data_IF_436676869915
#
_entry.id   IF_436676869915
#
_cell.length_a   1.000
_cell.length_b   1.000
_cell.length_c   1.000
_cell.angle_alpha   90.00
_cell.angle_beta   90.00
_cell.angle_gamma   90.00
#
_symmetry.space_group_name_H-M   'P 1'
#
loop_
_entity.id
_entity.type
_entity.pdbx_description
1 polymer ?
#
# COMPACT_ATOMS: atom_id res chain seq x y z
N UNK A 1 9.74 57.84 34.39
CA UNK A 1 9.19 57.77 35.81
C UNK A 1 7.96 57.00 35.48
N UNK A 2 7.14 56.37 35.79
CA UNK A 2 7.31 54.86 37.59
C UNK A 2 6.84 53.73 36.58
N UNK A 3 8.05 52.95 36.52
CA UNK A 3 7.98 51.60 37.48
C UNK A 3 6.45 49.95 37.22
N UNK A 4 8.05 49.62 37.30
CA UNK A 4 7.36 47.82 36.85
C UNK A 4 6.78 47.79 37.88
N UNK A 5 5.97 46.57 37.74
CA UNK A 5 5.49 45.27 38.28
C UNK A 5 5.39 44.06 37.28
N UNK A 6 6.15 42.74 37.27
CA UNK A 6 6.11 42.02 36.46
C UNK A 6 5.86 40.78 37.51
N UNK A 7 4.88 39.85 36.91
CA UNK A 7 4.14 38.64 37.35
C UNK A 7 4.56 37.54 36.75
N UNK A 8 5.58 36.85 37.39
CA UNK A 8 5.50 35.29 36.49
C UNK A 8 4.71 34.29 36.84
N UNK A 9 4.40 33.08 36.46
CA UNK A 9 3.35 32.74 36.24
C UNK A 9 3.17 31.12 37.19
N UNK A 10 1.44 31.36 37.67
CA UNK A 10 1.45 29.69 38.84
C UNK A 10 1.32 28.96 37.88
N UNK A 11 2.51 27.58 38.28
CA UNK A 11 2.36 26.39 38.40
C UNK A 11 1.71 25.70 39.06
N UNK A 12 1.03 25.34 38.58
CA UNK A 12 -0.34 24.65 39.69
C UNK A 12 0.63 23.04 39.25
N UNK A 13 0.69 21.86 41.04
CA UNK A 13 1.24 20.65 40.76
C UNK A 13 0.57 19.53 40.63
N UNK A 14 1.00 18.75 39.53
CA UNK A 14 0.50 17.61 39.38
C UNK A 14 0.34 16.79 40.31
N UNK A 15 -1.08 16.19 40.25
CA UNK A 15 -1.46 14.53 40.97
C UNK A 15 -0.47 13.51 40.03
N UNK A 16 0.42 12.74 41.23
CA UNK A 16 0.54 11.73 40.07
C UNK A 16 -0.59 10.72 40.47
N UNK A 17 -0.80 9.89 38.89
CA UNK A 17 -1.47 8.90 39.24
C UNK A 17 -0.94 7.58 38.64
N UNK A 18 -0.54 6.89 39.57
CA UNK A 18 0.23 5.21 39.65
C UNK A 18 -1.04 4.50 39.36
N UNK A 19 -1.30 4.28 38.22
CA UNK A 19 -1.62 2.56 37.87
C UNK A 19 -0.72 1.81 36.90
N UNK A 20 0.20 1.16 37.13
CA UNK A 20 0.81 0.13 36.90
C UNK A 20 0.13 -1.10 36.88
N UNK A 21 -0.50 -1.56 36.06
CA UNK A 21 -1.05 -2.75 35.70
C UNK A 21 -0.11 -3.81 35.66
N UNK A 22 -0.01 -4.81 35.90
CA UNK A 22 0.83 -6.00 35.84
C UNK A 22 0.90 -6.74 34.55
N UNK A 23 2.12 -6.89 33.64
CA UNK A 23 2.26 -7.90 32.63
C UNK A 23 2.20 -9.05 33.05
N UNK A 24 1.09 -9.76 32.60
CA UNK A 24 1.11 -11.29 32.76
C UNK A 24 0.98 -11.79 31.47
N UNK A 25 2.61 -13.09 30.99
CA UNK A 25 2.30 -13.99 30.72
C UNK A 25 3.53 -14.47 31.45
N UNK A 26 3.84 -15.65 31.11
CA UNK A 26 3.54 -16.97 30.29
C UNK A 26 2.95 -17.82 30.79
N UNK A 27 1.90 -18.87 30.03
CA UNK A 27 1.66 -20.25 29.97
C UNK A 27 1.62 -20.83 28.74
N UNK A 28 3.03 -21.39 28.95
CA UNK A 28 3.23 -22.68 28.27
C UNK A 28 2.75 -23.62 29.05
N UNK A 29 2.19 -24.32 27.65
CA UNK A 29 1.13 -25.80 28.40
C UNK A 29 1.34 -26.58 26.95
N UNK A 30 2.06 -27.31 26.92
CA UNK A 30 2.57 -28.80 25.90
C UNK A 30 1.60 -29.43 26.12
N UNK A 31 0.78 -29.63 24.96
CA UNK A 31 -0.26 -31.22 24.43
C UNK A 31 -0.31 -31.44 23.05
N UNK A 32 0.84 -31.60 22.92
CA UNK A 32 0.94 -33.13 21.72
C UNK A 32 -0.62 -33.74 21.48
N UNK A 33 -0.93 -34.07 20.60
CA UNK A 33 -2.12 -34.78 20.42
C UNK A 33 -1.59 -35.59 18.69
N UNK A 34 -0.65 -36.38 18.27
CA UNK A 34 -0.46 -37.23 17.12
C UNK A 34 -2.34 -37.56 17.03
N UNK A 35 -2.52 -37.45 16.12
CA UNK A 35 -3.94 -38.09 15.41
C UNK A 35 -3.26 -38.86 14.37
N UNK A 36 -2.92 -40.50 14.52
CA UNK A 36 -2.89 -41.77 13.86
C UNK A 36 -4.16 -41.90 13.09
N UNK A 37 -4.65 -41.65 11.85
CA UNK A 37 -5.85 -42.91 11.62
C UNK A 37 -4.94 -43.54 10.14
N UNK A 38 -5.01 -44.98 10.27
CA UNK A 38 -4.36 -45.77 9.40
C UNK A 38 -4.92 -46.24 8.03
N UNK A 39 -4.71 -46.68 7.51
CA UNK A 39 -5.54 -47.82 6.01
C UNK A 39 -6.69 -48.42 5.89
N UNK A 40 -6.84 -48.64 5.29
CA UNK A 40 -7.70 -49.53 4.14
C UNK A 40 -8.64 -48.96 2.77
N UNK A 41 -7.79 -49.43 1.51
CA UNK A 41 -7.21 -50.59 0.75
C UNK A 41 -9.05 -50.50 0.22
N UNK A 42 -9.55 -50.54 -0.88
CA UNK A 42 -8.80 -51.22 -2.19
C UNK A 42 -10.05 -50.95 -3.21
N UNK A 43 -9.59 -50.62 -4.54
CA UNK A 43 -10.43 -50.75 -5.91
C UNK A 43 -9.64 -50.71 -7.06
N UNK A 44 -9.41 -51.96 -7.72
CA UNK A 44 -8.27 -52.19 -8.55
C UNK A 44 -9.27 -51.73 -10.21
N UNK A 45 -8.60 -51.03 -10.82
CA UNK A 45 -8.50 -50.99 -12.36
C UNK A 45 -7.23 -51.14 -13.04
N UNK A 46 -6.60 -52.38 -13.15
CA UNK A 46 -5.39 -52.05 -14.29
C UNK A 46 -6.11 -52.24 -15.50
N UNK A 47 -5.32 -51.06 -16.65
CA UNK A 47 -5.72 -51.25 -17.50
C UNK A 47 -4.44 -50.81 -18.33
N UNK A 48 -3.71 -51.51 -19.04
CA UNK A 48 -2.25 -51.18 -19.86
C UNK A 48 -2.27 -50.42 -21.09
N UNK A 49 -0.94 -50.07 -22.02
CA UNK A 49 -0.50 -49.47 -22.86
C UNK A 49 -0.79 -48.52 -23.41
N UNK A 50 -0.02 -47.52 -23.93
CA UNK A 50 1.55 -47.71 -24.51
C UNK A 50 2.02 -46.65 -24.66
N UNK A 51 3.28 -45.78 -25.14
CA UNK A 51 4.49 -44.73 -25.29
C UNK A 51 4.00 -44.63 -26.96
N UNK A 52 3.35 -43.34 -26.90
CA UNK A 52 2.83 -42.54 -27.87
C UNK A 52 4.74 -42.09 -28.59
N UNK A 53 5.36 -42.48 -29.35
CA UNK A 53 6.71 -41.63 -30.30
C UNK A 53 5.96 -40.59 -30.86
N UNK A 54 6.27 -39.42 -30.73
CA UNK A 54 6.10 -38.03 -31.57
C UNK A 54 7.26 -37.93 -32.62
N UNK A 55 7.88 -38.57 -33.74
CA UNK A 55 8.66 -38.57 -34.44
C UNK A 55 8.85 -37.11 -35.06
N UNK A 56 9.33 -36.22 -35.13
CA UNK A 56 9.83 -34.83 -36.11
C UNK A 56 9.11 -34.62 -37.07
N UNK A 57 9.09 -33.70 -37.80
CA UNK A 57 8.80 -32.96 -38.79
C UNK A 57 9.29 -31.03 -38.78
N UNK A 58 10.69 -31.03 -38.94
CA UNK A 58 11.36 -29.95 -39.69
C UNK A 58 10.87 -28.64 -39.98
N UNK A 59 11.95 -27.43 -39.68
CA UNK A 59 12.41 -26.70 -40.44
C UNK A 59 11.17 -25.35 -40.59
N UNK A 60 11.34 -23.80 -40.03
CA UNK A 60 11.58 -23.18 -41.08
C UNK A 60 12.24 -21.57 -40.46
N UNK A 61 13.45 -20.92 -40.94
CA UNK A 61 13.83 -19.67 -40.80
C UNK A 61 13.90 -19.14 -39.69
N UNK A 62 15.27 -18.96 -39.36
CA UNK A 62 15.56 -17.52 -38.85
C UNK A 62 15.60 -16.49 -39.60
N UNK A 63 14.65 -15.78 -38.68
CA UNK A 63 14.67 -14.01 -39.50
C UNK A 63 14.74 -13.36 -38.33
N UNK A 64 16.44 -12.55 -38.34
CA UNK A 64 16.51 -11.31 -37.81
C UNK A 64 15.41 -10.23 -38.19
N UNK A 65 14.53 -9.65 -37.40
CA UNK A 65 13.35 -8.67 -37.26
C UNK A 65 13.90 -8.06 -36.13
N UNK A 66 14.65 -6.76 -36.03
CA UNK A 66 15.07 -5.56 -35.29
C UNK A 66 13.67 -5.04 -34.46
N UNK A 67 13.06 -5.77 -33.74
CA UNK A 67 11.83 -5.07 -33.23
C UNK A 67 11.95 -4.26 -32.08
N UNK A 68 12.48 -2.95 -32.10
CA UNK A 68 12.59 -1.81 -31.46
C UNK A 68 11.99 -1.84 -30.07
N UNK A 69 12.27 -1.82 -28.60
CA UNK A 69 11.46 -1.71 -27.40
C UNK A 69 10.56 -0.38 -27.50
N UNK A 70 9.36 -0.64 -27.42
CA UNK A 70 8.73 0.13 -27.70
C UNK A 70 8.58 1.04 -26.31
N UNK A 71 9.26 2.23 -25.94
CA UNK A 71 9.34 2.65 -24.56
C UNK A 71 7.76 2.71 -24.19
N UNK A 72 7.32 2.69 -23.04
CA UNK A 72 6.46 3.45 -22.32
C UNK A 72 6.93 5.01 -22.67
N UNK A 73 5.90 5.27 -23.02
CA UNK A 73 6.22 7.19 -22.92
C UNK A 73 5.36 7.61 -21.32
N UNK A 74 5.88 7.58 -20.38
CA UNK A 74 5.46 8.19 -19.18
C UNK A 74 4.89 9.58 -19.46
N UNK A 75 3.56 9.78 -20.26
CA UNK A 75 3.28 10.97 -19.91
C UNK A 75 2.60 11.35 -18.64
N UNK A 76 3.88 12.44 -18.13
CA UNK A 76 3.58 13.34 -17.16
C UNK A 76 2.70 14.08 -17.58
N UNK A 77 1.02 13.75 -16.89
CA UNK A 77 0.22 14.54 -16.52
C UNK A 77 0.67 15.62 -15.94
N UNK A 78 0.48 16.55 -16.35
CA UNK A 78 0.84 18.25 -15.68
C UNK A 78 -0.53 18.12 -14.64
N UNK A 79 0.17 18.14 -13.15
CA UNK A 79 -0.24 18.29 -11.83
C UNK A 79 -1.27 19.83 -11.83
N UNK A 80 -2.39 19.70 -12.95
CA UNK A 80 -3.14 20.88 -12.93
C UNK A 80 -3.24 22.00 -12.09
N UNK A 81 -3.46 22.70 -11.24
CA UNK A 81 -4.05 24.01 -10.59
C UNK A 81 -5.43 23.68 -10.25
N UNK A 82 -6.17 22.98 -9.53
CA UNK A 82 -7.27 23.11 -9.17
C UNK A 82 -8.25 24.36 -9.62
N UNK A 83 -8.71 24.31 -10.98
CA UNK A 83 -9.65 25.10 -11.72
C UNK A 83 -10.72 25.08 -10.58
N UNK A 84 -10.91 26.65 -9.75
CA UNK A 84 -11.62 26.99 -9.02
C UNK A 84 -13.13 26.99 -9.61
N UNK A 85 -13.52 26.54 -10.57
CA UNK A 85 -15.17 26.56 -10.55
C UNK A 85 -15.87 26.47 -9.61
N UNK A 86 -16.52 27.16 -9.67
CA UNK A 86 -17.88 27.49 -8.43
C UNK A 86 -19.12 26.97 -9.31
N UNK A 87 -20.04 26.43 -9.29
CA UNK A 87 -21.16 26.00 -10.08
C UNK A 87 -22.11 27.35 -9.32
N UNK A 88 -22.49 28.22 -10.33
CA UNK A 88 -23.33 29.26 -10.18
C UNK A 88 -24.88 28.62 -9.76
N UNK A 89 -25.95 28.75 -9.15
CA UNK A 89 -27.48 28.45 -9.07
C UNK A 89 -27.21 27.35 -7.81
N UNK A 90 -26.05 26.81 -7.19
CA UNK A 90 -26.58 25.61 -6.74
C UNK A 90 -27.49 25.54 -5.56
N UNK A 91 -28.80 24.74 -5.31
CA UNK A 91 -29.16 24.91 -4.14
C UNK A 91 -27.90 24.45 -2.40
N UNK A 92 -28.80 24.69 -1.56
CA UNK A 92 -27.85 24.90 -0.44
C UNK A 92 -27.26 23.27 -0.13
N UNK A 93 -28.10 22.31 -0.31
CA UNK A 93 -27.59 20.94 -0.42
C UNK A 93 -26.54 20.39 -1.34
N UNK A 94 -26.64 20.82 -2.65
CA UNK A 94 -25.62 20.55 -3.48
C UNK A 94 -24.33 21.16 -2.79
N UNK A 95 -24.19 22.39 -2.68
CA UNK A 95 -23.22 23.56 -2.19
C UNK A 95 -22.54 22.70 -0.89
N UNK A 96 -23.62 22.20 0.28
CA UNK A 96 -23.03 21.17 1.38
C UNK A 96 -21.88 19.59 0.58
N UNK A 97 -22.52 19.28 -0.51
CA UNK A 97 -22.11 18.24 -0.98
C UNK A 97 -20.63 18.33 -1.66
N UNK A 98 -20.64 19.64 -2.08
CA UNK A 98 -19.76 20.16 -3.15
C UNK A 98 -18.76 20.19 -2.04
N UNK A 99 -18.84 20.92 -1.18
CA UNK A 99 -17.66 21.14 0.10
C UNK A 99 -17.18 20.52 1.00
N UNK A 100 -18.36 19.00 0.94
CA UNK A 100 -17.69 17.96 1.64
C UNK A 100 -16.64 17.09 0.55
N UNK A 101 -17.03 17.01 -1.02
CA UNK A 101 -16.48 16.58 -1.89
C UNK A 101 -14.93 17.15 -2.13
N UNK A 102 -14.89 18.44 -1.99
CA UNK A 102 -13.87 19.65 -1.79
C UNK A 102 -12.96 19.31 -1.17
N UNK A 103 -13.56 18.73 0.35
CA UNK A 103 -12.93 18.64 1.93
C UNK A 103 -12.16 17.63 1.55
N UNK A 104 -12.46 16.36 0.67
CA UNK A 104 -12.11 14.94 0.83
C UNK A 104 -10.97 15.05 -0.47
N UNK A 105 -11.23 15.46 -1.16
CA UNK A 105 -10.32 15.55 -2.51
C UNK A 105 -8.97 16.17 -1.40
N UNK A 106 -8.61 17.28 -1.09
CA UNK A 106 -7.45 17.85 -0.18
C UNK A 106 -7.11 17.01 0.82
N UNK A 107 -8.29 16.10 1.42
CA UNK A 107 -7.32 14.99 2.32
C UNK A 107 -7.01 13.81 1.75
N UNK A 108 -7.32 13.74 0.90
CA UNK A 108 -7.13 12.42 -0.13
C UNK A 108 -5.41 12.73 -0.93
N UNK A 109 -5.13 13.81 -1.19
CA UNK A 109 -4.27 14.20 -2.10
C UNK A 109 -3.12 14.73 -1.02
N UNK A 110 -3.33 15.26 0.37
CA UNK A 110 -2.62 15.42 1.52
C UNK A 110 -1.65 13.76 1.90
N UNK A 111 -2.79 12.66 1.60
CA UNK A 111 -2.33 11.39 1.63
C UNK A 111 -1.45 11.14 0.54
N UNK A 112 -1.93 11.29 -0.52
CA UNK A 112 -1.08 10.75 -2.07
C UNK A 112 0.08 11.07 -1.99
N UNK A 113 0.54 12.56 -1.06
CA UNK A 113 1.55 13.57 -0.98
C UNK A 113 2.38 12.88 0.25
N UNK A 114 2.14 12.25 1.20
CA UNK A 114 2.47 11.80 2.47
C UNK A 114 3.19 10.36 2.00
N UNK A 115 2.29 9.60 0.94
CA UNK A 115 2.66 8.46 0.91
C UNK A 115 3.99 8.18 -0.34
N UNK A 116 3.76 9.20 -1.60
CA UNK A 116 4.63 9.10 -2.42
C UNK A 116 5.98 10.09 -2.37
N UNK A 117 6.16 11.03 -1.52
CA UNK A 117 7.01 11.63 -0.94
C UNK A 117 7.78 11.33 -0.04
N UNK A 118 6.77 10.79 1.19
CA UNK A 118 7.71 10.60 2.52
C UNK A 118 8.03 8.92 2.23
N UNK A 119 6.88 7.93 2.65
CA UNK A 119 7.07 6.99 2.70
C UNK A 119 7.34 5.86 1.53
N UNK A 120 7.01 5.82 0.34
CA UNK A 120 7.71 5.54 -0.82
C UNK A 120 9.09 5.31 -0.60
N UNK A 121 9.48 6.40 -0.83
CA UNK A 121 11.02 6.47 -1.17
C UNK A 121 11.73 6.42 0.57
N UNK A 122 11.08 6.66 1.64
CA UNK A 122 11.51 5.65 3.16
C UNK A 122 11.86 4.27 2.72
N UNK A 123 10.80 3.86 2.19
CA UNK A 123 10.98 2.08 2.07
C UNK A 123 12.21 1.69 1.22
N UNK A 124 12.26 2.73 0.12
CA UNK A 124 13.17 2.46 -0.49
C UNK A 124 14.80 2.38 -0.38
N UNK A 125 14.82 3.30 0.77
CA UNK A 125 15.80 3.57 1.46
C UNK A 125 16.36 2.26 2.47
N UNK A 126 15.27 1.73 3.36
CA UNK A 126 15.71 0.63 4.18
C UNK A 126 15.64 -0.39 3.74
N UNK A 127 14.96 -1.04 2.12
CA UNK A 127 15.34 -1.84 1.14
C UNK A 127 16.77 -2.00 1.18
N UNK A 128 17.60 -0.91 0.52
CA UNK A 128 18.60 -0.43 -0.07
C UNK A 128 20.07 -1.44 1.14
N UNK A 129 19.32 -0.56 2.27
CA UNK A 129 20.45 -0.44 3.66
C UNK A 129 20.16 -2.24 3.82
N UNK A 130 18.94 -3.24 3.69
CA UNK A 130 18.74 -4.29 3.83
C UNK A 130 19.95 -5.56 3.12
N UNK A 131 19.73 -4.90 1.54
CA UNK A 131 20.52 -5.20 0.71
C UNK A 131 21.96 -5.67 0.95
N UNK A 132 22.39 -3.85 1.58
CA UNK A 132 23.70 -3.84 1.53
C UNK A 132 24.15 -4.84 2.88
N UNK A 133 23.70 -5.04 4.07
CA UNK A 133 23.41 -5.79 5.14
C UNK A 133 23.85 -6.90 4.89
N UNK A 134 23.28 -7.88 3.19
CA UNK A 134 23.35 -9.23 2.94
C UNK A 134 21.62 -9.83 3.40
N UNK A 135 20.78 -8.79 3.75
CA UNK A 135 19.91 -9.91 4.59
C UNK A 135 18.60 -9.93 3.36
N UNK A 136 18.53 -10.72 2.58
CA UNK A 136 17.77 -10.41 1.37
C UNK A 136 15.97 -10.31 1.30
N UNK A 137 15.84 -11.48 2.67
CA UNK A 137 14.57 -11.71 3.16
C UNK A 137 13.88 -10.39 3.39
N UNK A 138 14.49 -10.02 4.84
CA UNK A 138 13.80 -8.40 4.80
C UNK A 138 13.71 -7.24 3.78
N UNK A 139 14.69 -7.14 3.12
CA UNK A 139 14.75 -6.56 1.98
C UNK A 139 13.38 -6.94 1.23
N UNK A 140 12.99 -7.88 0.90
CA UNK A 140 11.65 -8.59 0.01
C UNK A 140 10.53 -8.27 0.84
N UNK A 141 10.45 -8.19 2.26
CA UNK A 141 9.38 -7.58 2.67
C UNK A 141 8.93 -6.43 2.55
N UNK A 142 10.15 -5.50 2.89
CA UNK A 142 10.18 -4.32 2.98
C UNK A 142 9.88 -4.06 1.32
N UNK A 143 10.05 -4.47 0.15
CA UNK A 143 9.49 -4.29 -1.41
C UNK A 143 8.18 -4.89 -1.31
N UNK A 144 7.78 -5.42 -0.84
CA UNK A 144 6.12 -6.37 -1.24
C UNK A 144 5.91 -4.98 -0.41
N UNK A 145 5.88 -4.88 0.81
CA UNK A 145 4.93 -3.25 1.54
C UNK A 145 5.45 -2.25 0.63
N UNK A 146 6.09 -1.70 -0.23
CA UNK A 146 6.40 -0.64 -1.25
C UNK A 146 5.72 -1.08 -2.45
N UNK A 147 5.20 -2.16 -2.52
CA UNK A 147 4.47 -2.50 -3.74
C UNK A 147 3.12 -2.17 -3.17
N UNK A 148 2.60 -2.32 -2.00
CA UNK A 148 1.27 -2.66 -1.84
C UNK A 148 0.75 -1.00 -1.50
N UNK A 149 1.96 -0.32 -1.11
CA UNK A 149 1.80 1.34 -1.19
C UNK A 149 1.52 2.25 -2.22
N UNK A 150 2.17 1.52 -3.65
CA UNK A 150 1.95 1.96 -4.57
C UNK A 150 0.72 1.47 -5.15
N UNK A 151 0.34 0.27 -5.12
CA UNK A 151 -1.43 -0.13 -5.48
C UNK A 151 -2.03 0.89 -5.01
N UNK A 152 -2.09 1.31 -3.63
CA UNK A 152 -3.14 2.14 -2.76
C UNK A 152 -3.02 3.40 -3.33
N UNK A 153 -1.85 4.10 -3.94
CA UNK A 153 -1.89 5.71 -4.47
C UNK A 153 -2.41 5.45 -5.92
N UNK A 154 -2.29 4.33 -6.64
CA UNK A 154 -2.47 4.04 -7.82
C UNK A 154 -4.55 4.68 -7.79
N UNK A 155 -5.11 3.56 -6.99
CA UNK A 155 -6.31 3.94 -6.30
C UNK A 155 -6.80 4.98 -5.62
N UNK A 156 -6.39 5.54 -5.05
CA UNK A 156 -6.58 6.80 -4.32
C UNK A 156 -6.23 8.30 -5.88
N UNK A 157 -5.10 8.30 -6.48
CA UNK A 157 -5.48 8.74 -7.87
C UNK A 157 -6.73 8.72 -8.34
N UNK A 158 -7.40 7.31 -8.58
CA UNK A 158 -8.72 7.43 -8.92
C UNK A 158 -9.83 8.07 -8.87
N UNK A 159 -9.72 7.48 -7.16
CA UNK A 159 -10.77 8.34 -6.58
C UNK A 159 -10.80 9.52 -6.71
N UNK A 160 -9.63 10.02 -6.23
CA UNK A 160 -9.34 11.89 -6.22
C UNK A 160 -10.01 12.45 -7.85
N UNK A 161 -9.41 11.82 -8.63
CA UNK A 161 -10.19 12.11 -10.39
C UNK A 161 -11.20 11.71 -10.43
N UNK A 162 -12.42 10.63 -10.07
CA UNK A 162 -13.89 10.71 -10.06
C UNK A 162 -14.43 11.74 -8.94
N UNK A 163 -13.89 12.36 -8.07
CA UNK A 163 -14.40 12.87 -6.89
C UNK A 163 -14.26 14.51 -7.89
N UNK A 164 -13.41 15.09 -8.21
CA UNK A 164 -12.97 16.03 -9.26
C UNK A 164 -14.17 16.11 -10.02
N UNK A 165 -14.09 15.08 -10.77
CA UNK A 165 -15.38 14.70 -12.47
C UNK A 165 -16.47 15.06 -11.60
N UNK A 166 -16.96 14.89 -10.23
CA UNK A 166 -18.13 14.94 -9.70
C UNK A 166 -18.09 16.81 -9.58
N UNK A 167 -17.35 16.93 -9.08
CA UNK A 167 -17.72 18.67 -9.02
C UNK A 167 -17.67 19.33 -9.55
N UNK A 168 -16.97 19.26 -10.92
CA UNK A 168 -17.38 20.05 -12.73
C UNK A 168 -18.71 19.50 -13.02
#
# INVERSE_FOLDING_TARGET
EQARVAQPPCVEPRPKNKHRRPRSEPSKLTKSHKSVRKDKNTGERKVTSEPRKIVSRSKVAVASGSVSPIQPTLAVLPSSPLASHKPAGLRPEEERTINLLRSTIYRQEQRLQQTEEVQIPGLLRQAKTHLAAGDRKTALHVMARKKKLETQVDAWKGAVFTMETQIL
#
